data_IF_027914598858
#
_entry.id   IF_027914598858
#
_cell.length_a   1.000
_cell.length_b   1.000
_cell.length_c   1.000
_cell.angle_alpha   90.00
_cell.angle_beta   90.00
_cell.angle_gamma   90.00
#
_symmetry.space_group_name_H-M   'P 1'
#
loop_
_entity.id
_entity.type
_entity.pdbx_description
1 polymer ?
#
# COMPACT_ATOMS: atom_id res chain seq x y z
N UNK A 1 5.31 14.21 7.49
CA UNK A 1 4.25 12.91 8.07
C UNK A 1 3.55 12.56 7.35
N UNK A 2 2.21 13.03 7.25
CA UNK A 2 0.61 12.44 6.53
C UNK A 2 1.10 12.54 4.81
N UNK A 3 1.77 14.35 4.39
CA UNK A 3 2.38 14.10 2.87
C UNK A 3 2.72 12.74 2.22
N UNK A 4 4.05 12.02 2.93
CA UNK A 4 4.80 10.45 2.66
C UNK A 4 3.59 10.17 2.76
N UNK A 5 2.66 9.48 3.57
CA UNK A 5 1.54 8.53 3.98
C UNK A 5 0.97 8.70 2.58
N UNK A 6 0.46 9.39 2.17
CA UNK A 6 -0.78 9.94 0.79
C UNK A 6 -0.27 9.40 -0.16
N UNK A 7 1.09 10.12 -0.72
CA UNK A 7 1.96 9.82 -1.84
C UNK A 7 2.52 8.40 -2.24
N UNK A 8 2.39 7.61 -0.58
CA UNK A 8 2.82 6.04 -0.61
C UNK A 8 1.74 4.94 -0.86
N UNK A 9 0.99 5.67 -0.29
CA UNK A 9 -0.69 5.21 -0.60
C UNK A 9 -0.84 5.11 -1.93
N UNK A 10 -0.76 6.61 -2.25
CA UNK A 10 -1.20 6.53 -4.06
C UNK A 10 -0.15 5.62 -5.04
N UNK A 11 1.00 5.49 -5.02
CA UNK A 11 1.71 4.89 -5.11
C UNK A 11 1.36 3.24 -5.51
N UNK A 12 1.41 2.72 -4.28
CA UNK A 12 1.01 1.20 -3.60
C UNK A 12 -0.52 1.35 -4.64
N UNK A 13 -1.76 1.99 -4.40
CA UNK A 13 -2.51 1.79 -5.47
C UNK A 13 -2.25 1.73 -6.91
N UNK A 14 -1.88 3.04 -7.32
CA UNK A 14 -1.36 2.41 -8.63
C UNK A 14 -0.85 1.27 -9.18
N UNK A 15 0.49 1.13 -8.28
CA UNK A 15 0.82 -0.80 -8.62
C UNK A 15 -0.34 -1.54 -8.82
N UNK A 16 -1.35 -1.69 -7.52
CA UNK A 16 -1.87 -2.62 -7.37
C UNK A 16 -2.85 -2.79 -8.20
N UNK A 17 -3.02 -1.65 -8.95
CA UNK A 17 -4.13 -1.76 -9.59
C UNK A 17 -3.63 -1.59 -11.48
N UNK A 18 -2.86 -1.81 -11.40
CA UNK A 18 -1.60 -2.03 -13.02
C UNK A 18 -1.98 -0.49 -13.36
N UNK A 19 -2.36 0.88 -12.74
CA UNK A 19 -2.64 1.83 -13.27
C UNK A 19 -1.23 3.17 -13.37
N UNK A 20 -1.49 4.05 -14.25
CA UNK A 20 -0.01 4.91 -14.39
C UNK A 20 -0.87 5.87 -13.94
N UNK A 21 0.27 6.81 -13.80
CA UNK A 21 0.27 8.46 -13.43
C UNK A 21 -0.45 8.91 -14.55
N UNK A 22 -0.30 8.52 -15.69
CA UNK A 22 -0.84 9.23 -16.46
C UNK A 22 -2.64 9.20 -16.87
N UNK A 23 -2.75 8.09 -16.53
CA UNK A 23 -4.25 7.39 -16.55
C UNK A 23 -4.78 8.24 -15.11
N UNK A 24 -4.21 7.95 -13.73
CA UNK A 24 -4.64 9.03 -12.64
C UNK A 24 -4.88 10.41 -13.13
N UNK A 25 -3.66 10.88 -13.53
CA UNK A 25 -3.97 12.55 -14.07
C UNK A 25 -5.08 12.85 -14.61
N UNK A 26 -5.95 11.80 -15.71
CA UNK A 26 -6.96 11.81 -15.82
C UNK A 26 -8.29 11.87 -15.89
N UNK A 27 -8.07 10.79 -14.86
CA UNK A 27 -9.31 10.61 -13.89
C UNK A 27 -9.38 11.19 -13.08
N UNK A 28 -8.01 12.09 -12.44
CA UNK A 28 -8.28 12.80 -11.11
C UNK A 28 -8.48 14.42 -11.71
N UNK A 29 -8.38 14.49 -12.92
CA UNK A 29 -8.25 15.82 -13.73
C UNK A 29 -6.94 17.57 -13.02
N UNK A 30 -5.77 16.29 -12.82
CA UNK A 30 -5.04 16.77 -12.02
C UNK A 30 -3.88 16.32 -12.90
N UNK A 31 -2.56 17.66 -13.10
CA UNK A 31 -1.66 17.46 -14.44
C UNK A 31 -0.96 16.49 -13.96
N UNK A 32 -0.18 15.92 -14.57
CA UNK A 32 0.76 14.77 -14.81
C UNK A 32 2.24 15.17 -13.73
N UNK A 33 2.46 16.62 -13.78
CA UNK A 33 3.52 17.23 -13.09
C UNK A 33 3.35 17.41 -12.15
N UNK A 34 2.09 17.83 -11.36
CA UNK A 34 1.52 17.57 -10.09
C UNK A 34 1.40 16.49 -9.56
N UNK A 35 1.12 15.42 -10.16
CA UNK A 35 1.04 14.14 -9.63
C UNK A 35 2.93 13.66 -9.72
N UNK A 36 3.75 13.98 -10.53
CA UNK A 36 5.49 13.72 -10.41
C UNK A 36 5.25 14.16 -9.05
N UNK A 37 5.44 15.64 -9.02
CA UNK A 37 6.10 16.40 -7.81
C UNK A 37 5.24 15.94 -6.17
N UNK A 38 3.77 15.38 -6.38
CA UNK A 38 3.26 14.85 -5.16
C UNK A 38 3.67 13.75 -4.91
N UNK A 39 3.99 12.55 -5.88
CA UNK A 39 5.09 11.88 -5.73
C UNK A 39 6.18 11.53 -5.49
N UNK A 40 6.84 12.89 -5.65
CA UNK A 40 8.38 13.12 -4.93
C UNK A 40 8.43 13.89 -3.61
N UNK A 41 7.46 13.89 -3.40
CA UNK A 41 6.54 14.92 -1.94
C UNK A 41 7.70 16.36 -1.84
N UNK A 42 7.07 17.01 -3.67
CA UNK A 42 7.87 18.70 -3.29
C UNK A 42 6.25 18.92 -3.62
N UNK A 43 4.88 18.22 -3.49
CA UNK A 43 3.79 19.80 -3.60
C UNK A 43 2.69 19.14 -2.65
N UNK A 44 2.02 19.96 -2.05
CA UNK A 44 0.85 19.95 -1.67
C UNK A 44 -0.38 20.00 -1.85
N UNK A 45 -0.81 18.85 -2.09
CA UNK A 45 -2.33 18.74 -2.12
C UNK A 45 -3.01 19.57 -1.26
N UNK A 46 -4.41 20.19 -1.77
CA UNK A 46 -5.48 20.81 -1.21
C UNK A 46 -6.42 19.65 -1.04
N UNK A 47 -7.09 19.86 0.34
CA UNK A 47 -8.09 18.91 0.03
C UNK A 47 -8.88 18.47 -0.97
N UNK A 48 -9.31 19.36 -1.71
CA UNK A 48 -10.20 18.73 -2.93
C UNK A 48 -9.38 18.24 -3.93
N UNK A 49 -8.01 18.01 -4.00
CA UNK A 49 -7.20 17.84 -5.39
C UNK A 49 -7.11 16.14 -4.35
N UNK A 50 -6.87 15.97 -2.83
CA UNK A 50 -6.73 14.75 -2.29
C UNK A 50 -8.00 13.77 -2.50
N UNK A 51 -9.30 14.76 -2.55
CA UNK A 51 -10.39 14.19 -2.85
C UNK A 51 -10.95 13.30 -3.76
N UNK A 52 -10.21 14.42 -5.42
CA UNK A 52 -10.42 14.20 -6.30
C UNK A 52 -9.62 12.73 -7.11
N UNK A 53 -8.39 12.70 -5.99
CA UNK A 53 -7.60 11.38 -6.44
C UNK A 53 -8.00 9.95 -5.63
N UNK A 54 -8.28 10.49 -4.76
CA UNK A 54 -9.03 9.19 -3.67
C UNK A 54 -10.46 8.93 -5.04
N UNK A 55 -11.17 9.61 -5.43
CA UNK A 55 -12.52 9.16 -5.99
C UNK A 55 -11.91 8.44 -7.67
N UNK A 56 -10.77 9.10 -8.03
CA UNK A 56 -10.04 8.22 -9.33
C UNK A 56 -9.84 6.71 -9.01
N UNK A 57 -8.92 6.83 -7.63
CA UNK A 57 -8.59 6.07 -7.08
C UNK A 57 -9.44 4.74 -6.40
N UNK A 58 -10.98 5.19 -6.87
CA UNK A 58 -12.19 4.06 -5.98
C UNK A 58 -11.64 3.84 -4.97
N UNK A 59 -11.58 4.62 -3.97
CA UNK A 59 -11.43 4.52 -2.74
C UNK A 59 -11.37 5.96 -1.56
N UNK A 60 -11.79 5.39 -0.49
CA UNK A 60 -12.20 6.91 0.51
C UNK A 60 -11.38 7.63 0.84
N UNK A 61 -11.28 8.91 0.88
CA UNK A 61 -10.15 9.71 1.20
C UNK A 61 -9.05 8.95 2.63
N UNK A 62 -9.65 9.13 3.49
CA UNK A 62 -9.02 8.29 4.69
C UNK A 62 -8.08 6.88 4.61
N UNK A 63 -8.63 5.94 3.63
CA UNK A 63 -7.91 5.13 3.11
C UNK A 63 -6.36 5.50 3.01
N UNK A 64 -6.34 6.32 2.31
CA UNK A 64 -4.94 7.26 1.42
C UNK A 64 -4.59 7.78 2.72
N UNK A 65 -4.72 8.26 3.67
CA UNK A 65 -4.33 8.80 4.95
C UNK A 65 -4.04 7.64 6.24
N UNK A 66 -4.52 6.55 6.06
CA UNK A 66 -4.03 5.46 7.20
C UNK A 66 -2.58 4.82 6.59
N UNK A 67 -1.73 4.24 8.13
CA UNK A 67 -0.71 3.91 7.50
C UNK A 67 -0.99 2.05 7.17
N UNK A 68 -0.22 1.36 6.72
CA UNK A 68 -0.59 -0.04 6.80
C UNK A 68 0.13 -0.64 7.88
N UNK A 69 -0.30 -1.52 8.30
CA UNK A 69 0.27 -2.71 9.13
C UNK A 69 1.43 -3.58 8.75
N UNK A 70 1.90 -3.48 7.53
CA UNK A 70 3.04 -4.30 6.83
C UNK A 70 3.85 -3.04 6.44
N UNK A 71 4.86 -3.24 6.49
CA UNK A 71 6.13 -2.27 6.31
C UNK A 71 6.72 -3.36 5.08
N UNK A 72 7.52 -1.38 4.42
CA UNK A 72 8.07 -1.82 2.64
C UNK A 72 8.49 -2.86 2.64
N UNK A 73 9.35 -3.75 3.46
CA UNK A 73 10.27 -4.35 3.18
C UNK A 73 9.48 -6.09 3.85
N UNK A 74 8.39 -6.24 4.42
CA UNK A 74 7.42 -7.09 4.21
C UNK A 74 6.89 -7.39 2.99
N UNK A 75 6.25 -6.59 2.91
CA UNK A 75 5.58 -6.48 1.36
C UNK A 75 6.46 -6.67 -0.01
N UNK A 76 7.90 -6.40 0.22
CA UNK A 76 8.78 -6.24 -1.16
C UNK A 76 9.26 -8.27 -0.77
N UNK A 77 9.27 -8.81 0.48
CA UNK A 77 9.44 -10.02 0.92
C UNK A 77 8.44 -10.90 0.37
N UNK A 78 7.37 -10.02 0.87
CA UNK A 78 6.16 -11.12 -0.15
C UNK A 78 5.70 -11.15 -1.42
N UNK A 79 6.64 -10.48 -2.16
CA UNK A 79 6.75 -10.28 -3.43
C UNK A 79 7.85 -10.38 -4.09
N UNK A 80 8.62 -11.80 -3.91
CA UNK A 80 9.93 -11.95 -4.45
C UNK A 80 10.16 -10.86 -4.78
N UNK A 81 10.81 -9.53 -4.18
CA UNK A 81 11.11 -8.36 -4.39
C UNK A 81 11.37 -7.35 -4.97
N UNK A 82 10.02 -8.14 -5.76
CA UNK A 82 9.23 -7.00 -6.37
C UNK A 82 7.81 -6.19 -5.99
N UNK A 83 7.89 -5.10 -6.38
CA UNK A 83 6.41 -3.96 -5.57
C UNK A 83 5.17 -5.11 -5.84
N UNK A 84 4.86 -5.25 -4.39
CA UNK A 84 3.33 -5.87 -4.12
C UNK A 84 1.96 -5.42 -4.77
N UNK A 85 1.27 -5.86 -5.44
CA UNK A 85 0.32 -5.27 -6.35
C UNK A 85 -0.89 -5.38 -5.39
N UNK A 86 -1.40 -6.59 -4.69
CA UNK A 86 -2.25 -6.86 -3.73
C UNK A 86 -1.74 -8.00 -2.23
N UNK A 87 -2.29 -7.89 -1.29
CA UNK A 87 -2.48 -8.94 -0.52
C UNK A 87 -2.59 -10.29 -1.29
N UNK A 88 -1.61 -11.44 -0.31
CA UNK A 88 -2.60 -12.81 -0.91
C UNK A 88 -3.53 -12.76 -1.06
N UNK A 89 -3.87 -14.46 -1.73
CA UNK A 89 -5.44 -14.58 -1.99
C UNK A 89 -5.62 -15.33 -0.10
N UNK A 90 -6.92 -15.01 0.37
CA UNK A 90 -7.78 -15.29 1.29
C UNK A 90 -6.72 -14.11 2.84
N UNK A 91 -6.56 -12.61 2.08
CA UNK A 91 -5.99 -12.22 3.13
C UNK A 91 -6.43 -10.51 2.73
N UNK A 92 -6.95 -9.80 3.56
CA UNK A 92 -7.63 -8.53 3.48
C UNK A 92 -7.75 -7.51 4.30
N UNK A 93 -7.53 -6.21 4.21
CA UNK A 93 -7.12 -4.96 5.41
C UNK A 93 -8.36 -4.60 5.62
N UNK A 94 -9.00 -4.66 6.62
CA UNK A 94 -10.34 -3.63 7.28
C UNK A 94 -9.68 -2.50 8.12
N UNK A 95 -10.61 -1.80 8.40
CA UNK A 95 -10.50 -0.41 9.39
C UNK A 95 -11.65 -0.72 10.12
N UNK A 96 -11.98 -0.58 11.65
CA UNK A 96 -12.83 -1.39 12.38
C UNK A 96 -13.33 -0.27 13.63
N UNK A 97 -14.11 0.32 14.10
CA UNK A 97 -13.85 0.52 15.52
C UNK A 97 -14.50 -0.78 16.32
N UNK A 98 -13.21 -0.41 17.31
CA UNK A 98 -12.80 -1.27 18.42
C UNK A 98 -12.76 -0.82 19.74
N UNK A 99 -13.58 -1.58 21.08
CA UNK A 99 -12.71 -1.49 21.98
C UNK A 99 -11.65 -1.46 22.17
N UNK A 100 -10.66 -1.08 23.54
CA UNK A 100 -9.00 -1.05 23.51
C UNK A 100 -9.13 -2.74 23.67
N UNK A 101 -9.87 -3.18 24.45
CA UNK A 101 -9.66 -4.55 24.90
C UNK A 101 -9.89 -5.63 23.42
N UNK A 102 -10.77 -4.76 22.57
CA UNK A 102 -11.12 -6.05 21.01
C UNK A 102 -9.57 -5.77 20.28
N UNK A 103 -9.63 -4.25 20.33
CA UNK A 103 -8.08 -3.51 19.49
C UNK A 103 -6.91 -4.55 19.85
N UNK A 104 -6.82 -4.39 21.22
CA UNK A 104 -5.59 -5.30 21.67
C UNK A 104 -5.56 -6.68 21.14
N UNK A 105 -6.61 -7.46 20.87
CA UNK A 105 -6.52 -8.90 20.71
C UNK A 105 -6.55 -8.71 18.93
N UNK A 106 -6.48 -8.26 18.29
CA UNK A 106 -6.87 -8.03 16.66
C UNK A 106 -5.63 -7.67 16.44
N UNK A 107 -4.98 -6.42 17.23
CA UNK A 107 -3.29 -6.31 16.97
C UNK A 107 -2.75 -7.58 17.09
N UNK A 108 -2.77 -8.28 18.65
CA UNK A 108 -1.92 -9.41 18.38
C UNK A 108 -2.39 -10.76 17.71
N UNK A 109 -3.27 -10.64 16.65
CA UNK A 109 -3.68 -11.56 15.64
C UNK A 109 -2.84 -11.08 14.24
N UNK A 110 -3.09 -9.79 14.27
CA UNK A 110 -2.63 -8.86 12.97
C UNK A 110 -1.04 -9.40 13.00
N UNK A 111 -0.58 -9.14 14.29
CA UNK A 111 1.19 -9.24 14.35
C UNK A 111 1.59 -10.66 13.71
N UNK A 112 0.71 -11.86 14.72
CA UNK A 112 0.75 -12.85 14.11
C UNK A 112 0.74 -13.69 12.51
N UNK A 113 -0.05 -12.86 12.13
CA UNK A 113 -0.52 -13.22 10.80
C UNK A 113 0.75 -12.30 10.03
N UNK A 114 1.05 -11.46 10.66
CA UNK A 114 2.46 -10.48 9.69
C UNK A 114 3.48 -11.51 10.02
N UNK A 115 3.84 -11.68 10.47
CA UNK A 115 5.08 -12.89 11.18
C UNK A 115 5.06 -14.00 10.47
N UNK A 116 3.91 -14.34 10.23
CA UNK A 116 3.78 -15.79 9.69
C UNK A 116 3.79 -15.91 8.00
N UNK A 117 3.72 -14.66 7.39
CA UNK A 117 3.59 -14.28 5.97
C UNK A 117 4.80 -13.96 5.86
N UNK A 118 5.81 -12.86 6.98
CA UNK A 118 6.86 -12.81 6.57
C UNK A 118 8.41 -14.05 6.41
N UNK A 119 7.59 -15.23 7.35
CA UNK A 119 8.48 -16.27 7.04
C UNK A 119 8.10 -17.17 5.93
N UNK A 120 6.95 -17.16 5.47
CA UNK A 120 6.57 -17.77 4.30
C UNK A 120 7.02 -17.18 2.74
N UNK A 121 7.31 -15.85 2.92
CA UNK A 121 7.96 -15.19 2.01
C UNK A 121 9.56 -15.33 1.94
N UNK A 122 9.73 -15.38 2.54
CA UNK A 122 11.38 -15.80 3.23
C UNK A 122 11.48 -16.88 2.46
N UNK A 123 10.99 -17.88 3.14
CA UNK A 123 11.26 -19.30 2.76
C UNK A 123 11.02 -19.69 1.18
N UNK A 124 10.24 -18.84 0.67
CA UNK A 124 9.72 -18.81 -1.02
C UNK A 124 10.93 -18.63 -1.54
N UNK A 125 11.67 -17.29 -1.27
CA UNK A 125 12.91 -16.52 -2.05
C UNK A 125 13.85 -17.20 -1.42
N UNK A 126 14.28 -18.21 -0.62
CA UNK A 126 15.21 -18.92 -0.27
C UNK A 126 14.94 -20.16 -1.56
N UNK A 127 14.09 -20.70 -2.00
CA UNK A 127 13.60 -21.71 -2.54
C UNK A 127 14.21 -21.34 -4.26
N UNK A 128 13.46 -20.15 -4.28
CA UNK A 128 14.11 -19.38 -5.77
C UNK A 128 14.79 -19.36 -6.08
N UNK A 129 16.09 -18.78 -5.26
CA UNK A 129 17.67 -18.73 -4.71
C UNK A 129 18.47 -20.24 -5.18
N UNK A 130 17.96 -21.30 -4.74
CA UNK A 130 18.02 -22.68 -4.77
C UNK A 130 18.35 -22.85 -6.37
N UNK A 131 17.31 -22.63 -6.98
CA UNK A 131 16.49 -23.35 -7.92
C UNK A 131 17.70 -22.40 -9.28
N UNK A 132 17.42 -20.78 -8.86
CA UNK A 132 18.30 -20.55 -9.90
C UNK A 132 20.04 -20.73 -10.37
N UNK A 133 20.65 -20.97 -8.68
CA UNK A 133 21.90 -21.55 -8.62
C UNK A 133 22.10 -23.07 -8.96
N UNK A 134 21.14 -23.90 -9.40
CA UNK A 134 21.37 -24.99 -9.49
C UNK A 134 20.96 -25.39 -11.09
#
# INVERSE_FOLDING_TARGET
MYNLIFFTNILRLLEERDMTKQELSQKAGVSISFLSDLTNGKANPSLRVMESIANALDVALPVLLETTDLDEHSLMLMADGKPVKSLPPGYVRVSVILSEQQAFRVRMWSEHTRQKLEQEAKATLEIMQEKKNS
#
